data_IF_246621252005
#
_entry.id   IF_246621252005
#
_cell.length_a   1.000
_cell.length_b   1.000
_cell.length_c   1.000
_cell.angle_alpha   90.00
_cell.angle_beta   90.00
_cell.angle_gamma   90.00
#
_symmetry.space_group_name_H-M   'P 1'
#
loop_
_entity.id
_entity.type
_entity.pdbx_description
1 polymer ?
#
# COMPACT_ATOMS: atom_id res chain seq x y z
N UNK A 1 -46.81 20.46 -52.81
CA UNK A 1 -46.10 21.18 -51.52
C UNK A 1 -45.35 19.93 -50.87
N UNK A 2 -43.72 19.55 -50.83
CA UNK A 2 -43.80 18.48 -50.26
C UNK A 2 -42.85 18.53 -48.84
N UNK A 3 -43.31 18.17 -48.03
CA UNK A 3 -42.83 18.53 -46.71
C UNK A 3 -41.17 17.32 -46.38
N UNK A 4 -40.24 17.90 -46.25
CA UNK A 4 -39.24 17.23 -45.76
C UNK A 4 -38.83 17.11 -44.26
N UNK A 5 -39.10 15.53 -43.98
CA UNK A 5 -38.65 15.71 -42.97
C UNK A 5 -37.17 15.12 -42.27
N UNK A 6 -36.07 15.50 -41.78
CA UNK A 6 -34.81 15.54 -41.59
C UNK A 6 -34.61 14.60 -40.19
N UNK A 7 -34.80 13.33 -40.05
CA UNK A 7 -34.37 12.59 -38.91
C UNK A 7 -33.07 12.29 -38.84
N UNK A 8 -32.59 12.48 -37.67
CA UNK A 8 -31.09 13.04 -37.43
C UNK A 8 -31.13 11.34 -36.32
N UNK A 9 -30.65 10.38 -37.02
CA UNK A 9 -30.52 9.01 -35.86
C UNK A 9 -31.03 8.27 -36.75
N UNK A 10 -30.66 6.58 -36.42
CA UNK A 10 -31.51 5.28 -37.43
C UNK A 10 -32.86 5.38 -37.58
N UNK A 11 -33.31 5.78 -38.77
CA UNK A 11 -34.50 5.36 -39.31
C UNK A 11 -34.13 4.08 -40.46
N UNK A 12 -34.92 2.97 -39.92
CA UNK A 12 -35.15 1.75 -41.03
C UNK A 12 -36.35 2.30 -42.23
N UNK A 13 -36.19 2.24 -43.24
CA UNK A 13 -37.58 2.31 -44.58
C UNK A 13 -38.11 0.95 -44.57
N UNK A 14 -39.08 1.07 -43.66
CA UNK A 14 -39.94 -0.19 -43.96
C UNK A 14 -41.20 -0.26 -45.04
N UNK A 15 -41.08 -0.41 -46.86
CA UNK A 15 -41.95 0.46 -47.58
C UNK A 15 -42.14 1.80 -47.48
N UNK A 16 -43.22 2.60 -47.42
CA UNK A 16 -43.71 3.84 -47.37
C UNK A 16 -43.66 4.53 -45.61
N UNK A 17 -43.20 3.30 -44.83
CA UNK A 17 -43.53 4.31 -43.41
C UNK A 17 -42.26 4.72 -42.89
N UNK A 18 -41.61 5.87 -42.44
CA UNK A 18 -40.58 5.48 -41.32
C UNK A 18 -41.39 5.11 -40.14
N UNK A 19 -40.42 4.59 -39.58
CA UNK A 19 -40.63 4.15 -37.83
C UNK A 19 -39.37 4.39 -37.24
N UNK A 20 -39.87 4.99 -36.01
CA UNK A 20 -37.70 5.15 -34.84
C UNK A 20 -37.67 3.71 -34.74
N UNK A 21 -36.60 3.46 -35.03
CA UNK A 21 -35.56 2.73 -34.68
C UNK A 21 -35.61 2.21 -32.97
N UNK A 22 -37.14 1.14 -32.72
CA UNK A 22 -36.86 0.61 -31.21
C UNK A 22 -36.13 -0.39 -31.25
N UNK A 23 -34.59 -0.69 -30.71
CA UNK A 23 -33.96 -1.38 -30.48
C UNK A 23 -34.62 -2.82 -29.93
N UNK A 24 -34.95 -3.65 -30.98
CA UNK A 24 -35.48 -4.92 -30.63
C UNK A 24 -35.03 -5.53 -29.14
N UNK A 25 -35.75 -5.92 -28.35
CA UNK A 25 -35.44 -7.05 -27.64
C UNK A 25 -34.56 -7.94 -27.69
N UNK A 26 -33.08 -7.80 -28.87
CA UNK A 26 -32.63 -8.96 -29.46
C UNK A 26 -31.74 -8.14 -30.47
N UNK A 27 -30.95 -6.89 -29.93
CA UNK A 27 -29.88 -6.42 -30.68
C UNK A 27 -28.38 -6.83 -30.01
N UNK A 28 -27.69 -7.50 -30.87
CA UNK A 28 -27.25 -8.89 -30.14
C UNK A 28 -25.72 -8.46 -29.79
N UNK A 29 -25.74 -7.02 -29.47
CA UNK A 29 -24.61 -6.37 -28.82
C UNK A 29 -24.72 -6.61 -27.65
N UNK A 30 -24.95 -7.84 -26.90
CA UNK A 30 -24.73 -8.00 -25.92
C UNK A 30 -22.93 -8.71 -25.79
N UNK A 31 -21.83 -7.99 -25.08
CA UNK A 31 -20.65 -8.02 -24.68
C UNK A 31 -20.36 -9.47 -24.34
N UNK A 32 -19.28 -10.40 -24.59
CA UNK A 32 -18.82 -11.47 -24.46
C UNK A 32 -19.07 -11.68 -22.84
N UNK A 33 -19.25 -13.21 -22.90
CA UNK A 33 -19.27 -13.26 -21.60
C UNK A 33 -18.22 -13.52 -21.11
N UNK A 34 -17.69 -12.77 -20.17
CA UNK A 34 -16.48 -12.67 -19.10
C UNK A 34 -16.30 -14.13 -18.83
N UNK A 35 -14.72 -14.18 -18.45
CA UNK A 35 -14.44 -16.20 -18.50
C UNK A 35 -14.67 -16.66 -17.07
N UNK A 36 -15.13 -17.94 -17.54
CA UNK A 36 -15.81 -18.31 -16.13
C UNK A 36 -13.98 -18.69 -14.89
N UNK A 37 -13.74 -17.53 -14.71
CA UNK A 37 -12.81 -18.09 -13.59
C UNK A 37 -13.16 -18.70 -11.91
N UNK A 38 -12.14 -18.67 -11.73
CA UNK A 38 -12.40 -19.78 -10.34
C UNK A 38 -12.47 -18.62 -9.37
N UNK A 39 -13.53 -18.63 -8.32
CA UNK A 39 -13.00 -17.44 -7.43
C UNK A 39 -12.48 -18.64 -5.73
N UNK A 40 -11.32 -18.14 -4.99
CA UNK A 40 -10.82 -18.81 -3.55
C UNK A 40 -12.13 -18.80 -2.70
N UNK A 41 -12.12 -19.97 -2.04
CA UNK A 41 -12.68 -19.82 -1.10
C UNK A 41 -11.48 -19.94 0.14
N UNK A 42 -11.52 -18.95 1.06
CA UNK A 42 -10.25 -18.51 1.90
C UNK A 42 -10.48 -18.37 3.47
N UNK A 43 -9.49 -19.35 4.51
CA UNK A 43 -9.66 -19.38 5.67
C UNK A 43 -8.46 -19.12 6.47
N UNK A 44 -8.59 -18.50 7.38
CA UNK A 44 -7.42 -18.51 8.15
C UNK A 44 -6.96 -19.79 9.17
N UNK A 45 -5.98 -19.74 9.01
CA UNK A 45 -5.20 -21.09 9.47
C UNK A 45 -4.08 -20.40 10.82
N UNK A 46 -4.30 -21.17 11.44
CA UNK A 46 -3.73 -20.86 12.99
C UNK A 46 -2.31 -22.23 12.62
N UNK A 47 -1.36 -21.50 12.72
CA UNK A 47 0.12 -21.96 12.57
C UNK A 47 1.24 -21.58 14.13
N UNK A 48 0.75 -22.08 14.64
CA UNK A 48 1.74 -21.75 16.36
C UNK A 48 0.80 -20.17 16.56
N UNK A 49 1.64 -19.74 16.43
CA UNK A 49 1.52 -18.03 16.92
C UNK A 49 1.24 -17.16 15.75
N UNK A 50 1.46 -17.72 14.55
CA UNK A 50 0.88 -17.05 13.11
C UNK A 50 -0.38 -17.50 13.01
N UNK A 51 -0.68 -16.57 11.86
CA UNK A 51 -2.06 -16.72 11.35
C UNK A 51 -1.89 -16.65 9.94
N UNK A 52 -2.01 -18.00 9.10
CA UNK A 52 -2.10 -17.80 7.40
C UNK A 52 -3.27 -17.67 7.20
N UNK A 53 -3.10 -17.21 5.64
CA UNK A 53 -4.49 -17.57 4.23
C UNK A 53 -4.05 -18.62 3.78
N UNK A 54 -5.20 -19.51 4.08
CA UNK A 54 -5.67 -21.01 3.20
C UNK A 54 -6.91 -20.98 2.39
N UNK A 55 -5.87 -21.56 0.91
CA UNK A 55 -7.30 -22.30 0.13
C UNK A 55 -7.70 -22.94 0.55
N UNK A 56 -9.36 -23.09 1.21
CA UNK A 56 -9.38 -24.29 1.51
C UNK A 56 -10.56 -24.86 -0.02
N UNK A 57 -11.03 -23.72 -0.55
CA UNK A 57 -12.01 -24.24 -1.78
C UNK A 57 -12.04 -23.10 -2.97
N UNK A 58 -12.75 -23.12 -3.74
CA UNK A 58 -12.73 -22.95 -5.07
C UNK A 58 -14.75 -22.74 -5.67
N UNK A 59 -14.88 -21.22 -5.70
CA UNK A 59 -16.46 -21.58 -6.33
C UNK A 59 -16.63 -20.96 -7.83
N UNK A 60 -17.64 -21.10 -8.77
CA UNK A 60 -17.64 -20.81 -10.08
C UNK A 60 -16.88 -21.69 -11.32
N UNK A 61 -16.75 -21.26 -11.81
CA UNK A 61 -15.34 -21.92 -12.52
C UNK A 61 -15.85 -22.80 -13.97
N UNK A 62 -14.81 -22.67 -14.83
CA UNK A 62 -15.23 -23.89 -15.88
C UNK A 62 -14.10 -24.61 -15.74
N UNK A 63 -14.35 -25.97 -16.08
CA UNK A 63 -13.04 -27.18 -16.35
C UNK A 63 -12.43 -27.69 -15.12
N UNK A 64 -11.27 -27.73 -15.08
CA UNK A 64 -10.56 -28.51 -13.78
C UNK A 64 -9.94 -27.41 -12.44
N UNK A 65 -11.19 -28.06 -11.53
CA UNK A 65 -10.83 -26.89 -10.34
C UNK A 65 -9.57 -26.72 -9.89
N UNK A 66 -8.92 -25.90 -9.42
CA UNK A 66 -7.60 -25.22 -9.23
C UNK A 66 -7.28 -26.09 -7.51
N UNK A 67 -5.60 -26.35 -7.58
CA UNK A 67 -5.73 -26.76 -6.61
C UNK A 67 -6.24 -26.42 -4.91
N UNK A 68 -6.69 -26.96 -3.94
CA UNK A 68 -6.81 -26.57 -2.57
C UNK A 68 -5.95 -26.81 -1.74
N UNK A 69 -5.77 -26.36 -0.60
CA UNK A 69 -4.53 -26.20 0.47
C UNK A 69 -3.51 -25.02 0.22
N UNK A 70 -3.73 -24.39 -0.75
CA UNK A 70 -2.27 -23.48 -1.05
C UNK A 70 -2.73 -22.53 -0.07
N UNK A 71 -1.53 -22.19 0.21
CA UNK A 71 -1.32 -20.97 1.05
C UNK A 71 -1.34 -19.30 0.48
N UNK A 72 -1.43 -18.32 1.02
CA UNK A 72 -1.11 -17.08 0.23
C UNK A 72 0.25 -16.62 0.70
N UNK A 73 0.87 -16.39 -0.43
CA UNK A 73 2.17 -16.04 -0.37
C UNK A 73 2.76 -14.67 -1.71
N UNK A 74 3.94 -14.99 -1.59
CA UNK A 74 4.50 -13.73 -2.19
C UNK A 74 4.23 -13.46 -3.58
N UNK A 75 4.06 -12.20 -4.33
CA UNK A 75 3.78 -12.00 -5.91
C UNK A 75 4.47 -13.08 -7.04
N UNK A 76 5.97 -12.68 -6.20
CA UNK A 76 7.01 -13.73 -7.55
C UNK A 76 7.03 -14.76 -7.50
N UNK A 77 6.29 -15.72 -6.48
CA UNK A 77 5.81 -17.18 -6.23
C UNK A 77 4.54 -17.03 -7.11
N UNK A 78 3.45 -16.44 -7.85
CA UNK A 78 2.34 -16.31 -8.55
C UNK A 78 1.42 -16.44 -7.45
N UNK A 79 1.65 -15.65 -6.49
CA UNK A 79 0.70 -15.00 -5.14
C UNK A 79 0.14 -16.93 -4.29
N UNK A 80 0.93 -18.08 -4.84
CA UNK A 80 -0.09 -19.00 -4.10
C UNK A 80 1.62 -19.83 -3.48
N UNK A 81 1.79 -20.12 -2.15
CA UNK A 81 2.51 -21.34 -2.38
C UNK A 81 2.13 -22.69 -1.44
N UNK A 82 2.81 -23.88 -1.24
CA UNK A 82 2.15 -25.12 -0.82
C UNK A 82 2.56 -25.37 0.51
N UNK A 83 3.87 -24.83 0.65
CA UNK A 83 4.37 -24.99 2.03
C UNK A 83 4.04 -23.59 3.27
N UNK A 84 3.13 -24.24 4.39
CA UNK A 84 3.53 -23.01 5.23
C UNK A 84 4.26 -22.00 5.54
N UNK A 85 5.79 -22.89 5.33
CA UNK A 85 6.74 -21.76 6.03
C UNK A 85 7.06 -20.65 4.82
N UNK A 86 6.43 -20.70 3.56
CA UNK A 86 6.79 -19.56 2.73
C UNK A 86 5.57 -19.00 2.76
N UNK A 87 4.73 -18.91 3.58
CA UNK A 87 3.42 -18.45 3.40
C UNK A 87 3.23 -17.08 4.36
N UNK A 88 2.33 -15.94 3.82
CA UNK A 88 2.45 -14.82 4.36
C UNK A 88 1.51 -14.86 6.03
N UNK A 89 2.31 -14.43 6.63
CA UNK A 89 2.17 -14.31 8.34
C UNK A 89 1.62 -13.23 8.50
N UNK A 90 -0.14 -13.30 8.37
CA UNK A 90 -1.10 -12.41 8.09
C UNK A 90 -1.35 -11.19 10.06
N UNK A 91 -0.76 -12.53 11.28
CA UNK A 91 -0.83 -11.59 12.75
C UNK A 91 0.41 -11.68 12.90
N UNK A 92 1.71 -10.96 11.83
CA UNK A 92 2.90 -10.68 12.27
C UNK A 92 2.82 -9.42 12.88
N UNK A 93 2.96 -9.49 14.23
CA UNK A 93 2.98 -8.37 15.34
C UNK A 93 4.37 -7.29 14.67
N UNK A 94 3.34 -6.09 13.83
CA UNK A 94 4.84 -5.55 13.48
C UNK A 94 5.35 -4.75 15.08
N UNK A 95 6.61 -4.54 14.63
CA UNK A 95 7.49 -4.10 15.94
C UNK A 95 7.07 -2.48 15.93
N UNK A 96 6.65 -1.56 16.45
CA UNK A 96 6.77 -0.29 16.89
C UNK A 96 8.11 -0.10 17.48
N UNK A 97 8.93 0.93 17.77
CA UNK A 97 9.64 1.79 18.73
C UNK A 97 9.82 3.13 18.46
N UNK A 98 9.84 3.72 19.21
CA UNK A 98 10.09 5.34 19.66
C UNK A 98 11.54 5.37 19.99
N UNK A 99 12.38 6.49 19.29
CA UNK A 99 13.73 6.26 19.46
C UNK A 99 14.24 7.96 19.29
N UNK A 100 15.37 8.15 20.06
CA UNK A 100 15.57 9.52 20.40
C UNK A 100 17.07 9.61 20.32
N UNK A 101 17.17 10.63 19.51
CA UNK A 101 19.43 10.93 19.59
C UNK A 101 19.35 12.71 19.48
N UNK A 102 20.27 12.65 20.14
CA UNK A 102 21.08 14.70 19.79
C UNK A 102 21.47 14.25 18.47
N UNK A 103 21.04 15.73 18.11
CA UNK A 103 21.59 16.18 16.49
C UNK A 103 23.22 16.72 16.69
N UNK A 104 24.07 16.65 16.29
CA UNK A 104 25.28 16.98 15.92
C UNK A 104 25.48 18.73 15.32
N UNK A 105 26.54 19.38 15.38
CA UNK A 105 26.69 20.82 15.05
C UNK A 105 26.07 20.97 13.52
N UNK A 106 25.87 19.80 12.34
CA UNK A 106 25.02 20.12 11.65
C UNK A 106 23.59 20.03 11.28
N UNK A 107 23.05 19.59 12.83
CA UNK A 107 21.79 19.14 12.65
C UNK A 107 20.94 17.60 12.26
N UNK A 108 22.49 16.95 12.09
CA UNK A 108 22.20 15.69 11.91
C UNK A 108 21.80 14.61 13.12
N UNK A 109 21.15 13.74 13.20
CA UNK A 109 20.77 12.70 14.43
C UNK A 109 20.75 11.58 13.39
N UNK A 110 21.89 10.53 14.06
CA UNK A 110 22.11 8.98 13.32
C UNK A 110 21.36 7.74 14.65
N UNK A 111 20.73 6.97 13.89
CA UNK A 111 19.75 6.10 14.61
C UNK A 111 20.40 4.56 13.92
N UNK A 112 20.28 3.96 15.15
CA UNK A 112 20.46 2.29 14.53
C UNK A 112 19.57 1.71 14.91
N UNK A 113 19.48 0.92 14.44
CA UNK A 113 18.27 -0.43 13.93
C UNK A 113 19.02 -1.71 14.64
N UNK A 114 19.79 -1.39 15.53
CA UNK A 114 20.53 -2.74 16.45
C UNK A 114 19.88 -2.72 17.62
N UNK A 115 20.63 -4.45 18.31
CA UNK A 115 20.15 -4.79 19.70
C UNK A 115 20.55 -3.57 20.95
N UNK A 116 21.81 -2.73 20.79
CA UNK A 116 21.46 -1.18 21.56
C UNK A 116 20.73 -0.30 21.38
N UNK A 117 19.91 -0.25 20.58
CA UNK A 117 18.34 0.76 20.40
C UNK A 117 17.39 -0.34 20.80
N UNK A 118 17.41 -1.47 21.44
CA UNK A 118 16.23 -1.93 22.19
C UNK A 118 15.43 -3.23 20.85
N UNK A 119 16.19 -2.89 19.59
CA UNK A 119 15.62 -3.55 18.78
C UNK A 119 16.12 -5.11 18.15
N UNK A 120 15.82 -6.10 19.11
CA UNK A 120 15.75 -7.78 18.27
C UNK A 120 14.88 -8.19 17.92
N UNK A 121 15.05 -9.35 17.12
CA UNK A 121 15.99 -9.27 16.06
C UNK A 121 16.04 -8.02 15.40
N UNK A 122 17.04 -7.26 15.31
CA UNK A 122 17.94 -6.55 13.96
C UNK A 122 16.32 -6.92 12.89
N UNK A 123 16.42 -5.21 12.07
CA UNK A 123 15.27 -5.48 10.64
C UNK A 123 15.86 -6.38 9.68
N UNK A 124 15.48 -7.00 8.75
CA UNK A 124 15.94 -7.71 7.58
C UNK A 124 15.76 -6.93 6.51
N UNK A 125 14.68 -6.20 6.09
CA UNK A 125 14.26 -5.53 5.40
C UNK A 125 14.48 -3.59 5.66
N UNK A 126 14.78 -2.45 5.00
CA UNK A 126 14.04 -0.99 5.47
C UNK A 126 12.52 -0.77 6.02
N UNK A 127 12.95 -0.84 7.72
CA UNK A 127 11.62 -0.21 8.15
C UNK A 127 11.02 0.94 7.64
N UNK A 128 9.46 1.27 7.91
CA UNK A 128 9.45 2.69 7.54
C UNK A 128 9.46 3.27 8.97
N UNK A 129 10.19 4.23 8.43
CA UNK A 129 9.90 5.55 9.52
C UNK A 129 9.54 6.78 9.18
N UNK A 130 9.05 7.25 10.51
CA UNK A 130 8.28 8.55 10.55
C UNK A 130 9.38 9.40 11.38
N UNK A 131 9.28 10.56 10.89
CA UNK A 131 10.00 11.99 12.20
C UNK A 131 8.78 12.35 13.00
N UNK A 132 9.27 12.51 14.47
CA UNK A 132 8.33 12.86 15.43
C UNK A 132 9.01 14.32 15.63
N UNK A 133 7.86 15.26 16.41
CA UNK A 133 8.49 16.36 16.96
C UNK A 133 9.82 16.42 17.53
N UNK A 134 10.94 17.31 17.51
CA UNK A 134 11.79 17.97 17.63
C UNK A 134 11.73 18.18 18.71
N UNK A 135 12.44 18.32 20.12
CA UNK A 135 12.60 19.06 21.23
C UNK A 135 13.85 19.36 21.74
N UNK A 136 13.60 21.25 21.96
CA UNK A 136 14.88 21.79 22.39
C UNK A 136 13.97 22.97 23.76
N UNK A 137 14.49 23.10 24.54
CA UNK A 137 14.45 24.48 25.45
C UNK A 137 14.53 25.61 25.01
N UNK A 138 15.13 25.68 23.97
CA UNK A 138 15.88 27.02 23.13
C UNK A 138 14.75 27.38 21.99
N UNK A 139 13.80 28.35 21.76
CA UNK A 139 13.67 28.88 20.97
C UNK A 139 11.92 28.84 20.67
N UNK A 140 11.62 29.52 19.79
CA UNK A 140 9.66 30.06 19.43
C UNK A 140 10.12 29.98 18.48
N UNK A 141 9.24 29.15 17.24
CA UNK A 141 9.34 29.28 15.83
C UNK A 141 9.20 27.44 15.36
N UNK A 142 8.67 27.74 14.03
CA UNK A 142 8.49 25.90 13.46
C UNK A 142 9.83 25.10 13.08
N UNK A 143 9.51 24.11 13.56
CA UNK A 143 10.71 22.99 13.33
C UNK A 143 10.26 22.18 12.20
N UNK A 144 11.24 22.02 11.58
CA UNK A 144 11.26 20.65 10.27
C UNK A 144 12.04 19.73 10.62
N UNK A 145 12.03 18.13 10.62
CA UNK A 145 12.04 17.28 10.54
C UNK A 145 12.37 16.30 9.85
N UNK A 146 13.50 16.10 9.03
CA UNK A 146 14.06 15.40 7.70
C UNK A 146 14.47 14.17 8.11
N UNK A 147 14.19 13.00 7.56
CA UNK A 147 14.52 11.85 7.76
C UNK A 147 14.98 11.19 5.69
N UNK A 148 16.25 10.87 5.99
CA UNK A 148 16.91 10.47 5.25
C UNK A 148 18.04 9.53 5.30
N UNK A 149 18.55 8.21 4.13
CA UNK A 149 18.75 7.02 4.37
C UNK A 149 18.48 6.03 5.52
N UNK A 150 17.28 5.62 4.94
CA UNK A 150 16.54 4.51 5.92
C UNK A 150 17.28 3.50 5.28
N UNK A 151 18.09 2.69 6.34
CA UNK A 151 18.09 1.53 5.70
C UNK A 151 17.94 0.44 6.53
N UNK A 152 18.04 -0.92 6.01
CA UNK A 152 17.62 -1.62 7.61
C UNK A 152 18.34 -2.04 9.04
N UNK A 153 19.45 -1.15 8.87
CA UNK A 153 20.38 -1.14 10.13
C UNK A 153 20.35 0.42 10.48
N UNK A 154 19.89 0.98 9.78
CA UNK A 154 19.22 2.73 11.00
C UNK A 154 18.70 3.93 9.68
N UNK A 155 18.64 5.22 10.23
CA UNK A 155 18.43 6.06 9.29
C UNK A 155 19.08 7.37 10.09
N UNK A 156 18.78 8.57 9.45
CA UNK A 156 19.73 10.07 9.72
C UNK A 156 17.99 11.02 9.45
N UNK A 157 18.47 11.52 10.80
CA UNK A 157 17.30 12.50 11.23
C UNK A 157 18.13 13.98 10.98
N UNK A 158 17.19 14.73 9.99
CA UNK A 158 17.95 16.40 9.74
C UNK A 158 17.16 17.40 10.72
N UNK A 159 17.59 17.77 11.99
CA UNK A 159 16.58 19.30 12.25
C UNK A 159 16.76 20.21 12.20
N UNK A 160 16.05 21.42 11.65
CA UNK A 160 16.10 22.42 11.06
C UNK A 160 15.33 23.56 11.86
N UNK A 161 15.50 24.71 11.90
CA UNK A 161 14.74 25.40 12.62
C UNK A 161 14.73 26.89 11.80
N UNK A 162 12.71 27.34 11.55
CA UNK A 162 13.12 28.60 11.08
C UNK A 162 13.66 29.64 11.95
N UNK A 163 14.65 30.19 11.64
CA UNK A 163 15.41 31.37 11.95
C UNK A 163 14.20 32.79 12.16
N UNK A 164 14.54 33.36 13.17
CA UNK A 164 13.59 34.65 13.61
C UNK A 164 13.61 35.68 12.55
N UNK A 165 14.90 36.17 12.27
CA UNK A 165 15.02 37.40 11.76
C UNK A 165 15.15 37.33 10.12
N UNK A 166 15.50 35.71 9.73
CA UNK A 166 16.06 35.76 8.13
C UNK A 166 15.17 34.35 7.40
N UNK A 167 14.03 34.15 7.93
CA UNK A 167 13.58 33.38 6.98
C UNK A 167 13.78 32.27 6.64
N UNK A 168 15.01 32.09 6.79
CA UNK A 168 15.98 30.62 6.46
C UNK A 168 16.18 29.74 7.92
N UNK A 169 16.04 28.15 7.38
CA UNK A 169 15.86 27.45 8.47
C UNK A 169 17.90 27.08 8.43
N UNK A 170 17.83 27.15 10.28
CA UNK A 170 19.51 27.14 10.26
C UNK A 170 19.30 25.39 11.21
N UNK A 171 20.14 24.71 10.81
CA UNK A 171 20.10 23.74 12.05
C UNK A 171 20.82 23.84 13.48
N UNK A 172 19.90 23.19 14.14
CA UNK A 172 19.91 23.04 15.23
C UNK A 172 20.71 21.71 16.25
N UNK A 173 21.86 22.18 16.39
CA UNK A 173 23.04 21.45 17.13
C UNK A 173 22.35 21.40 18.45
N UNK A 174 22.61 19.97 18.81
CA UNK A 174 21.75 19.57 20.65
C UNK A 174 20.22 19.35 20.83
N UNK A 175 20.10 19.45 19.68
CA UNK A 175 18.09 19.09 19.23
C UNK A 175 18.13 17.71 19.72
N UNK A 176 16.65 17.39 20.72
CA UNK A 176 16.83 15.96 21.19
C UNK A 176 15.66 15.86 19.01
N UNK A 177 15.91 14.84 18.55
CA UNK A 177 15.25 14.40 17.14
C UNK A 177 14.57 12.57 17.58
N UNK A 178 13.46 13.08 17.47
CA UNK A 178 12.82 11.57 17.62
C UNK A 178 11.88 11.37 16.44
N UNK A 179 12.27 9.67 16.47
CA UNK A 179 11.41 8.94 15.33
C UNK A 179 10.88 8.11 15.90
N UNK A 180 9.68 7.64 14.98
CA UNK A 180 9.00 6.36 15.37
C UNK A 180 9.38 5.20 13.65
N UNK A 181 9.73 3.96 13.88
CA UNK A 181 9.94 3.10 13.47
C UNK A 181 9.17 1.93 13.61
N UNK A 182 8.70 1.25 12.18
CA UNK A 182 7.64 0.44 11.99
C UNK A 182 8.67 -0.21 11.47
N UNK A 183 8.37 -2.07 12.06
CA UNK A 183 8.55 -2.83 10.49
C UNK A 183 7.81 -3.24 9.82
N UNK A 184 8.20 -2.68 8.34
CA UNK A 184 8.09 -2.70 7.09
C UNK A 184 6.70 -3.95 6.61
#
# INVERSE_FOLDING_TARGET
MSVRLNVVGGALINGARIEPYMAQKGDSVKGDIGPSGWTPVLAGEADGTRTLIKVVDWLGGQGVKPQVGMYIGPANSGGYVQAKADAFNFNAAKRVFVLAAATNAQGAANFLFNAAAGINPSFTLPPIVKALPATTSVLSGPTRTAITAVTATGCTANVQQQAILTGVLSALAGATANILVIEA
#
